data_IF_737551259322
#
_entry.id   IF_737551259322
#
_cell.length_a   1.000
_cell.length_b   1.000
_cell.length_c   1.000
_cell.angle_alpha   90.00
_cell.angle_beta   90.00
_cell.angle_gamma   90.00
#
_symmetry.space_group_name_H-M   'P 1'
#
loop_
_entity.id
_entity.type
_entity.pdbx_description
1 polymer ?
#
# COMPACT_ATOMS: atom_id res chain seq x y z
N UNK A 1 -5.34 9.29 14.12
CA UNK A 1 -5.16 7.91 12.84
C UNK A 1 -3.21 8.28 13.20
N UNK A 2 -3.49 6.45 12.88
CA UNK A 2 -1.79 6.67 12.54
C UNK A 2 -1.51 6.96 10.78
N UNK A 3 -0.42 7.46 10.78
CA UNK A 3 0.11 7.80 9.27
C UNK A 3 1.01 6.71 8.50
N UNK A 4 1.18 6.57 7.70
CA UNK A 4 2.44 5.90 7.17
C UNK A 4 3.87 5.82 7.58
N UNK A 5 4.31 7.02 8.27
CA UNK A 5 5.28 6.89 9.11
C UNK A 5 5.39 6.12 10.90
N UNK A 6 4.31 5.70 10.59
CA UNK A 6 3.35 5.07 11.86
C UNK A 6 3.85 3.70 11.93
N UNK A 7 4.04 3.03 10.55
CA UNK A 7 4.40 1.86 10.09
C UNK A 7 5.72 1.49 9.85
N UNK A 8 6.00 0.20 9.92
CA UNK A 8 7.58 -0.13 9.16
C UNK A 8 6.45 -0.54 7.87
N UNK A 9 8.11 -1.00 7.31
CA UNK A 9 7.67 -1.20 5.52
C UNK A 9 7.37 -2.89 5.76
N UNK A 10 7.60 -3.88 6.64
CA UNK A 10 7.41 -4.91 6.78
C UNK A 10 5.61 -5.21 7.24
N UNK A 11 4.72 -3.79 7.95
CA UNK A 11 3.80 -4.09 8.43
C UNK A 11 2.65 -3.43 7.25
N UNK A 12 3.66 -2.75 6.57
CA UNK A 12 2.73 -1.93 5.32
C UNK A 12 2.28 -3.10 4.09
N UNK A 13 3.43 -3.58 4.02
CA UNK A 13 3.36 -4.99 3.17
C UNK A 13 2.73 -6.23 3.64
N UNK A 14 2.25 -6.33 4.72
CA UNK A 14 1.68 -7.33 5.21
C UNK A 14 0.28 -6.92 4.75
N UNK A 15 -0.21 -5.41 5.27
CA UNK A 15 -1.51 -5.39 4.69
C UNK A 15 -1.51 -5.41 2.96
N UNK A 16 -0.50 -4.91 2.48
CA UNK A 16 -0.58 -5.23 0.78
C UNK A 16 -0.72 -6.76 0.15
N UNK A 17 0.06 -7.70 1.11
CA UNK A 17 -0.16 -8.73 0.86
C UNK A 17 -1.58 -9.34 1.20
N UNK A 18 -2.23 -8.92 2.27
CA UNK A 18 -3.62 -9.48 2.67
C UNK A 18 -4.91 -9.20 1.53
N UNK A 19 -4.61 -7.79 0.63
CA UNK A 19 -5.19 -7.80 -0.13
C UNK A 19 -5.04 -8.44 -1.38
N UNK A 20 -4.11 -8.27 -1.90
CA UNK A 20 -3.55 -9.22 -2.79
C UNK A 20 -4.01 -10.90 -2.94
N UNK A 21 -3.70 -11.20 -1.86
CA UNK A 21 -4.44 -13.06 -1.32
C UNK A 21 -5.24 -13.10 -0.82
N UNK A 22 -6.63 -11.70 -1.17
CA UNK A 22 -7.76 -12.13 -0.87
C UNK A 22 -8.31 -12.69 0.46
N UNK A 23 -7.41 -12.47 1.79
CA UNK A 23 -7.35 -13.56 2.97
C UNK A 23 -7.94 -12.76 4.14
N UNK A 24 -8.88 -12.04 4.20
CA UNK A 24 -10.15 -10.96 4.82
C UNK A 24 -11.24 -11.87 4.96
N UNK A 25 -11.78 -12.02 6.20
CA UNK A 25 -12.71 -12.91 6.53
C UNK A 25 -14.26 -12.67 5.60
N UNK A 26 -14.32 -11.32 5.36
CA UNK A 26 -15.23 -10.92 4.65
C UNK A 26 -15.17 -10.14 3.57
N UNK A 27 -16.19 -9.89 2.52
CA UNK A 27 -16.19 -8.64 1.42
C UNK A 27 -15.63 -7.29 2.25
N UNK A 28 -16.80 -6.97 2.79
CA UNK A 28 -16.28 -5.44 3.61
C UNK A 28 -14.96 -5.56 4.67
N UNK A 29 -14.49 -6.18 5.08
CA UNK A 29 -13.02 -6.22 5.49
C UNK A 29 -11.87 -5.90 4.94
N UNK A 30 -12.27 -6.67 3.34
CA UNK A 30 -11.48 -6.49 2.12
C UNK A 30 -11.52 -4.98 1.89
N UNK A 31 -12.81 -4.34 1.59
CA UNK A 31 -12.98 -3.29 1.10
C UNK A 31 -12.34 -2.07 2.41
N UNK A 32 -12.25 -2.38 3.36
CA UNK A 32 -11.48 -1.80 5.05
C UNK A 32 -10.11 -1.87 4.98
N UNK A 33 -9.80 -2.93 4.05
CA UNK A 33 -7.87 -2.84 4.15
C UNK A 33 -7.77 -2.07 2.47
N UNK A 34 -8.78 -2.10 1.11
CA UNK A 34 -8.18 -1.36 0.51
C UNK A 34 -8.29 0.12 0.70
N UNK A 35 -9.72 0.68 1.31
CA UNK A 35 -9.21 2.06 1.68
C UNK A 35 -8.21 2.93 2.71
N UNK A 36 -7.93 2.03 3.63
CA UNK A 36 -6.73 1.87 4.62
C UNK A 36 -5.07 2.17 3.67
N UNK A 37 -5.13 0.90 3.14
CA UNK A 37 -4.03 1.19 1.58
C UNK A 37 -4.58 2.31 0.96
N UNK A 38 -5.32 3.14 0.24
CA UNK A 38 -5.34 4.38 -0.18
C UNK A 38 -5.37 5.59 0.46
N UNK A 39 -5.53 5.02 1.90
CA UNK A 39 -5.23 6.41 2.76
C UNK A 39 -4.44 6.57 3.45
N UNK A 40 -2.98 5.55 3.55
CA UNK A 40 -1.84 5.42 3.98
C UNK A 40 -0.70 5.72 3.08
N UNK A 41 -1.35 5.27 1.59
CA UNK A 41 -0.37 5.67 0.57
C UNK A 41 -0.64 6.99 0.39
N UNK A 42 -1.78 7.66 -0.11
CA UNK A 42 -1.69 8.54 -0.50
C UNK A 42 -1.71 9.05 -1.97
N UNK A 43 -1.37 7.70 -2.65
CA UNK A 43 -1.24 7.90 -3.78
C UNK A 43 -2.49 7.86 -4.71
N UNK A 44 -2.20 9.21 -6.17
CA UNK A 44 -3.36 9.31 -6.77
C UNK A 44 -4.31 7.98 -7.28
N UNK A 45 -3.35 6.92 -8.15
CA UNK A 45 -4.12 6.29 -8.69
C UNK A 45 -4.76 5.05 -7.87
N UNK A 46 -4.79 5.45 -6.05
CA UNK A 46 -5.69 4.64 -5.19
C UNK A 46 -5.12 3.10 -5.29
N UNK A 47 -5.93 2.06 -5.16
CA UNK A 47 -6.03 1.35 -5.41
C UNK A 47 -5.49 0.61 -6.70
N UNK A 48 -5.75 1.43 -7.74
CA UNK A 48 -5.10 0.80 -9.07
C UNK A 48 -3.85 0.45 -8.96
N UNK A 49 -2.84 0.94 -7.80
CA UNK A 49 -1.41 0.34 -7.45
C UNK A 49 -1.67 -1.32 -7.46
N UNK A 50 -2.76 -1.77 -7.26
CA UNK A 50 -2.74 -3.20 -6.48
C UNK A 50 -3.52 -3.87 -7.60
N UNK A 51 -4.89 -3.10 -8.14
CA UNK A 51 -5.88 -4.44 -8.99
C UNK A 51 -5.15 -4.26 -10.82
N UNK A 52 -4.70 -2.75 -10.63
CA UNK A 52 -4.23 -2.40 -12.30
C UNK A 52 -2.67 -1.59 -12.53
N UNK A 53 -1.76 -2.54 -11.82
CA UNK A 53 -0.49 -1.58 -12.53
C UNK A 53 -0.05 -1.74 -13.56
N UNK A 54 0.58 -0.74 -14.07
CA UNK A 54 1.06 -0.18 -15.27
C UNK A 54 1.72 -1.01 -16.05
N UNK A 55 1.95 -1.18 -17.20
CA UNK A 55 2.67 -2.63 -18.15
C UNK A 55 3.92 -2.37 -17.48
N UNK A 56 4.91 -3.29 -17.22
CA UNK A 56 6.02 -3.19 -17.05
C UNK A 56 6.17 -2.89 -15.49
N UNK A 57 5.09 -2.43 -15.20
CA UNK A 57 5.73 -2.85 -12.99
C UNK A 57 5.63 -3.60 -13.00
N UNK A 58 6.59 -3.62 -11.54
CA UNK A 58 6.27 -4.77 -10.51
C UNK A 58 5.17 -4.69 -9.69
N UNK A 59 3.97 -6.22 -10.51
CA UNK A 59 2.93 -6.89 -9.63
C UNK A 59 2.86 -7.14 -8.51
N UNK A 60 4.41 -7.42 -8.11
CA UNK A 60 4.33 -7.98 -6.64
C UNK A 60 3.88 -7.33 -5.64
N UNK A 61 3.31 -7.62 -4.25
CA UNK A 61 3.26 -6.85 -2.86
C UNK A 61 4.62 -5.71 -2.83
N UNK A 62 5.59 -6.21 -3.14
CA UNK A 62 7.03 -5.73 -2.99
C UNK A 62 6.95 -4.37 -3.79
N UNK A 63 6.63 -4.82 -5.12
CA UNK A 63 6.27 -3.77 -6.57
C UNK A 63 5.97 -2.54 -6.03
N UNK A 64 4.34 -3.23 -5.33
CA UNK A 64 3.58 -1.95 -5.20
C UNK A 64 4.42 -0.86 -3.83
N UNK A 65 4.98 -1.84 -2.52
CA UNK A 65 5.21 -1.23 -1.81
C UNK A 65 6.11 -0.20 -1.72
N UNK A 66 6.80 -0.25 -2.89
CA UNK A 66 8.40 0.43 -3.50
C UNK A 66 8.06 1.16 -4.46
N UNK A 67 6.69 1.05 -5.36
CA UNK A 67 5.90 2.52 -5.60
C UNK A 67 5.57 3.69 -4.59
N UNK A 68 4.98 3.21 -4.08
CA UNK A 68 4.35 4.02 -2.58
C UNK A 68 5.53 4.83 -1.83
N UNK A 69 6.57 3.95 -1.61
CA UNK A 69 7.90 4.51 -1.33
C UNK A 69 8.46 5.87 -2.01
N UNK A 70 8.59 5.31 -3.23
CA UNK A 70 9.64 6.33 -4.38
C UNK A 70 8.90 7.55 -4.40
N UNK A 71 7.11 7.29 -4.73
CA UNK A 71 6.50 8.56 -5.31
C UNK A 71 6.49 9.31 -3.70
N UNK A 72 6.00 9.15 -2.77
CA UNK A 72 6.01 9.65 -1.24
C UNK A 72 7.29 10.37 -1.46
N UNK A 73 8.47 9.68 -1.40
CA UNK A 73 9.62 10.18 -1.53
C UNK A 73 10.32 11.56 -2.20
N UNK A 74 9.29 11.19 -3.40
CA UNK A 74 9.68 12.54 -4.75
C UNK A 74 8.37 13.45 -4.29
N UNK A 75 7.76 13.37 -3.70
CA UNK A 75 6.77 14.24 -3.13
C UNK A 75 7.34 15.47 -1.70
N UNK A 76 8.00 14.72 -1.12
CA UNK A 76 8.77 15.26 0.19
C UNK A 76 8.03 14.24 1.38
N UNK A 77 7.00 13.96 1.13
CA UNK A 77 6.28 12.93 2.27
C UNK A 77 6.91 12.20 2.99
N UNK A 78 6.63 11.97 4.49
CA UNK A 78 6.98 11.23 5.59
C UNK A 78 6.86 9.45 4.83
N UNK A 79 7.92 8.88 4.87
CA UNK A 79 7.62 7.33 4.61
C UNK A 79 7.67 6.47 6.15
N UNK A 80 8.03 5.46 5.99
CA UNK A 80 8.06 4.35 7.19
C UNK A 80 8.81 4.46 7.94
N UNK A 81 8.41 3.85 9.44
CA UNK A 81 9.14 4.24 10.87
C UNK A 81 10.89 3.00 10.24
N UNK A 82 11.75 3.69 10.90
CA UNK A 82 13.03 2.55 11.05
C UNK A 82 12.61 1.01 11.75
N UNK A 83 12.97 0.28 10.99
CA UNK A 83 12.78 -0.68 12.13
C UNK A 83 13.84 -1.37 13.64
#
# INVERSE_FOLDING_TARGET
MKDLRDYTESEFLSLVRKICTATSETEEDGNCQVREFERLAEHPSGADLIFYPEDGKDDSPEGVVQEVKEWRQRRGKPCFKSE
#
